data_IF_668261577489
#
_entry.id   IF_668261577489
#
_cell.length_a   1.000
_cell.length_b   1.000
_cell.length_c   1.000
_cell.angle_alpha   90.00
_cell.angle_beta   90.00
_cell.angle_gamma   90.00
#
_symmetry.space_group_name_H-M   'P 1'
#
loop_
_entity.id
_entity.type
_entity.pdbx_description
1 polymer ?
#
# COMPACT_ATOMS: atom_id res chain seq x y z
N UNK A 1 -21.48 7.34 -5.02
CA UNK A 1 -21.68 7.21 -6.50
C UNK A 1 -21.74 8.26 -7.48
N UNK A 2 -22.62 9.63 -7.15
CA UNK A 2 -22.75 10.57 -8.12
C UNK A 2 -21.26 11.47 -8.04
N UNK A 3 -20.71 11.69 -6.81
CA UNK A 3 -19.22 11.95 -6.27
C UNK A 3 -18.33 11.34 -7.52
N UNK A 4 -17.98 10.22 -7.20
CA UNK A 4 -17.13 8.93 -7.98
C UNK A 4 -17.29 8.87 -9.33
N UNK A 5 -18.50 9.53 -10.04
CA UNK A 5 -18.82 9.40 -11.65
C UNK A 5 -18.27 11.21 -11.71
N UNK A 6 -18.89 12.22 -11.22
CA UNK A 6 -17.64 13.51 -11.40
C UNK A 6 -16.61 13.47 -11.18
N UNK A 7 -15.82 12.67 -10.34
CA UNK A 7 -14.55 12.55 -10.67
C UNK A 7 -13.41 12.25 -11.60
N UNK A 8 -14.51 11.14 -12.22
CA UNK A 8 -14.10 10.12 -13.52
C UNK A 8 -14.11 11.04 -14.61
N UNK A 9 -15.38 11.67 -15.00
CA UNK A 9 -15.27 12.54 -15.76
C UNK A 9 -14.49 13.61 -15.85
N UNK A 10 -13.93 14.41 -14.83
CA UNK A 10 -12.76 15.39 -14.47
C UNK A 10 -11.41 14.69 -14.79
N UNK A 11 -11.36 13.70 -14.36
CA UNK A 11 -9.81 13.48 -14.39
C UNK A 11 -9.94 12.81 -16.27
N UNK A 12 -11.10 12.48 -16.58
CA UNK A 12 -10.48 11.83 -18.11
C UNK A 12 -10.70 13.58 -18.97
N UNK A 13 -11.50 14.21 -18.81
CA UNK A 13 -11.07 15.82 -19.09
C UNK A 13 -9.84 16.41 -19.39
N UNK A 14 -9.31 16.24 -17.48
CA UNK A 14 -7.57 16.32 -17.68
C UNK A 14 -6.69 15.26 -18.55
N UNK A 15 -7.08 14.03 -18.63
CA UNK A 15 -5.82 13.40 -19.68
C UNK A 15 -6.22 13.51 -21.05
N UNK A 16 -7.51 14.18 -21.38
CA UNK A 16 -7.52 14.53 -22.79
C UNK A 16 -7.18 15.81 -23.42
N UNK A 17 -6.93 16.32 -22.11
CA UNK A 17 -6.71 18.13 -22.54
C UNK A 17 -4.72 17.98 -22.05
N UNK A 18 -4.44 17.01 -21.55
CA UNK A 18 -2.68 17.22 -21.14
C UNK A 18 -2.04 15.91 -21.77
N UNK A 19 -3.01 14.92 -22.33
CA UNK A 19 -2.53 13.90 -23.23
C UNK A 19 -1.15 13.02 -22.16
N UNK A 20 -0.86 12.17 -22.75
CA UNK A 20 0.28 11.01 -22.34
C UNK A 20 1.71 11.90 -21.49
N UNK A 21 2.02 13.04 -22.17
CA UNK A 21 3.13 13.89 -22.10
C UNK A 21 2.79 14.82 -20.63
N UNK A 22 1.67 15.45 -20.30
CA UNK A 22 1.74 16.02 -19.50
C UNK A 22 1.32 15.22 -18.32
N UNK A 23 0.50 14.15 -18.06
CA UNK A 23 0.62 13.14 -17.35
C UNK A 23 1.98 12.62 -16.87
N UNK A 24 2.80 12.64 -17.74
CA UNK A 24 4.44 11.70 -17.38
C UNK A 24 4.57 12.96 -16.73
N UNK A 25 4.62 14.22 -16.88
CA UNK A 25 5.28 15.24 -15.91
C UNK A 25 4.21 15.24 -14.91
N UNK A 26 2.89 15.31 -14.91
CA UNK A 26 2.38 15.16 -13.55
C UNK A 26 2.75 13.99 -12.27
N UNK A 27 2.77 12.49 -13.10
CA UNK A 27 3.44 11.48 -12.58
C UNK A 27 5.35 11.86 -11.70
N UNK A 28 5.94 12.49 -12.66
CA UNK A 28 6.70 12.81 -12.12
C UNK A 28 6.79 13.74 -10.66
N UNK A 29 5.96 14.77 -10.67
CA UNK A 29 5.80 15.52 -9.38
C UNK A 29 5.01 14.40 -8.24
N UNK A 30 4.29 14.18 -8.75
CA UNK A 30 3.64 13.07 -7.49
C UNK A 30 5.08 12.01 -7.18
N UNK A 31 5.59 11.96 -8.09
CA UNK A 31 6.80 10.79 -7.53
C UNK A 31 7.38 11.61 -6.67
N UNK A 32 7.41 12.94 -6.60
CA UNK A 32 8.95 13.78 -5.87
C UNK A 32 7.92 13.90 -4.52
N UNK A 33 7.18 13.95 -4.01
CA UNK A 33 6.26 13.88 -3.03
C UNK A 33 6.46 12.49 -2.22
N UNK A 34 6.43 11.65 -3.16
CA UNK A 34 6.76 10.19 -2.58
C UNK A 34 7.73 9.95 -1.94
N UNK A 35 8.71 10.61 -2.36
CA UNK A 35 10.31 9.99 -2.14
C UNK A 35 10.66 11.10 -0.82
N UNK A 36 9.56 12.06 -0.72
CA UNK A 36 10.12 13.35 0.15
C UNK A 36 9.26 12.58 1.53
N UNK A 37 8.35 11.97 1.62
CA UNK A 37 7.75 10.81 2.40
C UNK A 37 8.49 9.58 2.66
N UNK A 38 9.39 8.57 1.85
CA UNK A 38 10.21 8.24 2.29
C UNK A 38 11.31 8.30 2.53
N UNK A 39 11.74 9.28 2.73
CA UNK A 39 13.22 10.01 3.37
C UNK A 39 12.79 9.86 5.06
N UNK A 40 11.65 10.75 5.27
CA UNK A 40 11.39 10.96 6.19
C UNK A 40 10.62 9.51 6.85
N UNK A 41 10.52 8.29 6.43
CA UNK A 41 10.13 7.30 6.80
C UNK A 41 11.30 6.30 7.03
N UNK A 42 12.46 6.31 6.31
CA UNK A 42 13.44 5.66 6.82
C UNK A 42 14.78 6.18 7.81
N UNK A 43 14.02 7.39 8.33
CA UNK A 43 14.48 8.67 9.33
C UNK A 43 14.10 8.12 10.64
N UNK A 44 12.88 7.36 10.49
CA UNK A 44 11.86 6.68 11.93
C UNK A 44 12.35 5.76 11.91
N UNK A 45 12.55 4.72 10.85
CA UNK A 45 12.91 3.32 10.96
C UNK A 45 14.27 3.42 11.40
N UNK A 46 15.35 4.13 11.27
CA UNK A 46 16.55 4.33 11.81
C UNK A 46 16.69 4.74 13.08
N UNK A 47 15.94 5.60 13.62
CA UNK A 47 15.64 6.18 15.04
C UNK A 47 14.91 4.80 15.89
N UNK A 48 14.55 4.24 15.65
CA UNK A 48 14.13 2.63 15.87
C UNK A 48 14.59 1.46 15.80
N UNK A 49 15.63 1.50 15.09
CA UNK A 49 16.24 -0.02 14.44
C UNK A 49 16.23 -1.04 15.07
N UNK A 50 17.13 -0.69 16.63
CA UNK A 50 17.25 -1.90 17.69
C UNK A 50 15.86 -2.51 18.37
N UNK A 51 15.02 -1.48 18.38
CA UNK A 51 13.26 -1.85 18.90
C UNK A 51 12.82 -2.88 17.46
N UNK A 52 12.64 -2.06 16.59
CA UNK A 52 12.20 -2.70 15.23
C UNK A 52 13.12 -4.30 15.21
N UNK A 53 14.35 -4.27 15.23
CA UNK A 53 15.11 -5.82 14.98
C UNK A 53 14.93 -6.64 16.12
N UNK A 54 14.22 -6.28 17.18
CA UNK A 54 13.58 -6.82 18.40
C UNK A 54 12.12 -7.40 18.36
N UNK A 55 11.61 -7.12 17.73
CA UNK A 55 9.84 -6.75 17.49
C UNK A 55 9.66 -7.83 15.67
N UNK A 56 10.58 -7.72 14.78
CA UNK A 56 10.41 -8.64 14.20
C UNK A 56 11.43 -10.54 14.48
N UNK A 57 12.12 -10.49 15.32
CA UNK A 57 12.38 -11.68 15.87
C UNK A 57 11.19 -12.53 16.74
N UNK A 58 10.66 -11.33 17.55
CA UNK A 58 10.13 -12.06 19.00
C UNK A 58 8.20 -11.74 18.15
N UNK A 59 7.87 -11.26 16.82
CA UNK A 59 6.47 -11.08 16.93
C UNK A 59 5.15 -12.30 17.41
N UNK A 60 5.87 -13.37 17.42
CA UNK A 60 4.97 -14.30 18.04
C UNK A 60 4.52 -14.17 19.21
N UNK A 61 5.60 -13.77 20.05
CA UNK A 61 5.54 -13.65 21.65
C UNK A 61 5.02 -11.84 22.34
N UNK A 62 3.34 -12.41 22.57
CA UNK A 62 2.84 -11.18 22.91
C UNK A 62 3.36 -10.23 24.37
N UNK A 63 4.16 -10.75 25.13
CA UNK A 63 4.62 -10.20 26.45
C UNK A 63 5.91 -9.27 25.84
N UNK A 64 6.78 -9.82 25.52
CA UNK A 64 7.72 -9.07 24.09
C UNK A 64 7.99 -7.99 23.85
N UNK A 65 6.21 -7.84 22.56
CA UNK A 65 6.07 -7.02 21.74
C UNK A 65 5.07 -5.72 22.66
N UNK A 66 4.40 -6.23 24.20
CA UNK A 66 3.95 -5.59 24.90
C UNK A 66 4.86 -4.54 25.12
N UNK A 67 6.47 -4.98 25.90
CA UNK A 67 7.21 -3.78 25.99
C UNK A 67 8.10 -3.70 25.18
N UNK A 68 8.34 -4.22 24.40
CA UNK A 68 8.70 -3.22 23.05
C UNK A 68 7.99 -1.87 22.28
N UNK A 69 6.56 -2.02 22.20
CA UNK A 69 5.75 -1.59 21.70
C UNK A 69 6.03 0.26 22.91
N UNK A 70 6.33 -0.31 23.90
CA UNK A 70 6.44 0.91 25.16
C UNK A 70 7.65 1.71 24.27
N UNK A 71 8.74 0.95 23.55
CA UNK A 71 10.04 1.87 23.56
C UNK A 71 9.83 2.67 21.86
N UNK A 72 8.99 2.13 21.03
CA UNK A 72 8.32 2.75 19.90
C UNK A 72 7.98 3.78 19.78
N UNK A 73 8.48 4.48 19.24
CA UNK A 73 8.04 5.46 19.18
C UNK A 73 7.99 6.74 17.57
N UNK A 74 6.93 7.18 17.31
CA UNK A 74 6.43 8.02 16.04
C UNK A 74 5.75 7.07 15.12
N UNK A 75 5.12 5.83 15.40
CA UNK A 75 4.41 4.94 15.29
C UNK A 75 2.79 5.83 14.44
N UNK A 76 2.55 7.04 15.05
CA UNK A 76 1.45 7.64 14.36
C UNK A 76 2.03 8.39 13.45
N UNK A 77 3.22 8.84 13.11
CA UNK A 77 3.94 9.58 12.22
C UNK A 77 4.09 8.73 10.77
N UNK A 78 4.02 7.59 10.86
CA UNK A 78 4.73 6.13 9.80
C UNK A 78 3.46 6.00 8.94
N UNK A 79 2.58 5.95 9.81
CA UNK A 79 1.03 5.39 9.29
C UNK A 79 0.65 6.79 8.61
N UNK A 80 0.60 8.45 9.34
CA UNK A 80 -0.10 9.28 8.64
C UNK A 80 0.86 9.62 6.99
N UNK A 81 2.17 9.27 7.29
CA UNK A 81 2.90 9.06 6.11
C UNK A 81 2.74 7.88 5.05
N UNK A 82 2.60 6.86 5.36
CA UNK A 82 2.16 5.90 4.39
C UNK A 82 0.54 6.02 3.92
N UNK A 83 0.07 6.73 5.15
CA UNK A 83 -1.26 7.50 4.35
C UNK A 83 -1.37 8.12 3.35
N UNK A 84 -0.12 9.47 3.16
CA UNK A 84 -0.37 10.17 2.67
C UNK A 84 0.23 9.84 0.85
N UNK A 85 1.40 8.53 0.92
CA UNK A 85 2.15 7.90 0.24
C UNK A 85 0.48 7.50 -0.55
N UNK A 86 -0.28 6.66 0.25
CA UNK A 86 -1.42 5.79 -0.19
C UNK A 86 -2.44 6.89 -1.22
N UNK A 87 -2.74 8.04 -0.59
CA UNK A 87 -3.74 8.68 -0.94
C UNK A 87 -2.92 9.01 -2.46
N UNK A 88 -1.74 9.76 -2.48
CA UNK A 88 -0.93 9.96 -3.81
C UNK A 88 -0.71 9.17 -4.90
N UNK A 89 -0.96 7.86 -4.77
CA UNK A 89 -1.00 6.63 -5.34
C UNK A 89 -2.12 6.35 -5.94
N UNK A 90 -3.00 6.10 -4.77
CA UNK A 90 -4.54 6.29 -4.84
C UNK A 90 -5.11 6.94 -6.14
N UNK A 91 -4.65 8.34 -6.12
CA UNK A 91 -4.63 9.34 -6.98
C UNK A 91 -3.95 9.63 -8.50
N UNK A 92 -2.89 9.12 -8.47
CA UNK A 92 -2.11 8.38 -9.65
C UNK A 92 -2.70 7.42 -10.59
N UNK A 93 -3.12 6.03 -9.97
CA UNK A 93 -4.38 5.39 -10.40
C UNK A 93 -5.27 5.58 -11.09
N UNK A 94 -6.06 6.57 -10.66
CA UNK A 94 -7.17 6.80 -10.99
C UNK A 94 -6.91 7.88 -12.59
N UNK A 95 -5.83 8.39 -12.49
CA UNK A 95 -5.46 9.41 -13.06
C UNK A 95 -5.38 7.66 -14.53
N UNK A 96 -4.45 7.29 -14.47
CA UNK A 96 -3.73 6.07 -15.21
C UNK A 96 -5.19 5.90 -15.85
N UNK A 97 -6.15 5.35 -15.21
CA UNK A 97 -7.32 4.60 -16.01
C UNK A 97 -7.93 5.57 -16.56
N UNK A 98 -8.06 7.16 -16.33
CA UNK A 98 -8.64 7.81 -17.05
C UNK A 98 -7.88 7.99 -18.33
N UNK A 99 -6.33 8.19 -18.14
CA UNK A 99 -5.16 8.01 -19.90
C UNK A 99 -5.21 6.80 -20.44
N UNK A 100 -6.29 5.58 -20.18
CA UNK A 100 -5.76 4.89 -20.40
C UNK A 100 -7.35 4.50 -21.41
N UNK A 101 -8.28 5.01 -20.88
CA UNK A 101 -9.50 5.18 -21.76
C UNK A 101 -9.16 6.01 -22.69
N UNK A 102 -8.69 7.15 -22.79
CA UNK A 102 -9.01 8.40 -23.54
C UNK A 102 -7.08 7.24 -25.02
N UNK A 103 -6.35 6.75 -24.04
CA UNK A 103 -5.44 6.60 -25.59
C UNK A 103 -6.25 5.19 -26.32
N UNK A 104 -7.03 4.47 -25.70
CA UNK A 104 -8.22 3.11 -26.30
C UNK A 104 -8.91 3.74 -27.31
N UNK A 105 -9.49 5.30 -26.82
CA UNK A 105 -10.44 5.78 -27.51
C UNK A 105 -9.58 6.28 -29.25
N UNK A 106 -8.41 7.27 -28.64
CA UNK A 106 -8.01 7.97 -29.78
C UNK A 106 -6.99 7.32 -30.28
N UNK A 107 -6.36 6.31 -30.27
CA UNK A 107 -4.81 5.81 -30.16
C UNK A 107 -5.08 4.08 -30.10
N UNK A 108 -6.11 3.02 -30.54
CA UNK A 108 -6.85 2.08 -30.61
C UNK A 108 -5.26 1.39 -31.29
N UNK A 109 -4.65 1.29 -32.03
CA UNK A 109 -3.85 0.55 -33.00
C UNK A 109 -2.85 0.70 -32.03
N UNK A 110 -2.11 1.67 -31.48
CA UNK A 110 -1.04 1.79 -30.91
C UNK A 110 -1.37 0.89 -29.62
N UNK A 111 -2.44 1.07 -28.59
CA UNK A 111 -2.80 0.25 -26.96
C UNK A 111 -2.92 -0.92 -27.15
N UNK A 112 -3.37 -1.95 -28.75
CA UNK A 112 -3.72 -3.40 -28.54
C UNK A 112 -2.08 -3.67 -28.63
N UNK A 113 -1.03 -3.08 -29.94
CA UNK A 113 0.31 -3.91 -29.42
C UNK A 113 1.11 -3.64 -28.13
N UNK A 114 0.75 -1.99 -27.25
CA UNK A 114 1.21 -2.24 -25.72
C UNK A 114 1.10 -3.26 -24.74
N UNK A 115 -0.28 -3.47 -25.13
CA UNK A 115 -1.27 -3.88 -23.76
C UNK A 115 -0.49 -5.78 -24.46
N UNK A 116 -0.62 -6.54 -25.58
CA UNK A 116 -0.17 -7.58 -25.72
C UNK A 116 1.33 -8.06 -25.36
N UNK A 117 2.18 -6.60 -25.57
CA UNK A 117 3.56 -6.77 -25.12
C UNK A 117 3.96 -7.00 -23.62
N UNK A 118 2.82 -6.36 -22.98
CA UNK A 118 2.75 -6.29 -21.60
C UNK A 118 2.70 -7.37 -21.01
N UNK A 119 1.07 -8.48 -21.46
CA UNK A 119 0.44 -9.15 -21.34
C UNK A 119 1.75 -10.50 -21.71
N UNK A 120 2.32 -10.75 -22.89
CA UNK A 120 3.53 -11.77 -22.57
C UNK A 120 5.29 -11.16 -21.56
N UNK A 121 5.28 -10.35 -20.94
CA UNK A 121 5.84 -10.36 -19.95
C UNK A 121 6.31 -11.93 -19.19
N UNK A 122 7.21 -12.33 -19.37
CA UNK A 122 7.60 -13.24 -18.40
C UNK A 122 8.31 -13.30 -16.93
N UNK A 123 7.66 -13.40 -15.78
CA UNK A 123 8.11 -13.02 -14.54
C UNK A 123 9.92 -13.27 -13.67
N UNK A 124 9.78 -14.07 -14.83
CA UNK A 124 11.62 -14.64 -14.72
C UNK A 124 12.29 -13.99 -15.74
N UNK A 125 11.82 -12.87 -16.52
CA UNK A 125 12.69 -12.40 -17.55
C UNK A 125 13.69 -11.50 -16.51
N UNK A 126 14.22 -10.81 -17.73
CA UNK A 126 15.44 -9.63 -17.28
C UNK A 126 14.67 -8.54 -16.61
N UNK A 127 14.69 -7.97 -15.38
CA UNK A 127 13.92 -6.94 -14.69
C UNK A 127 14.43 -5.50 -15.34
N UNK A 128 15.18 -5.61 -16.00
CA UNK A 128 15.34 -4.29 -17.20
C UNK A 128 14.68 -4.21 -18.42
N UNK A 129 14.60 -5.71 -18.85
CA UNK A 129 13.34 -5.50 -20.11
C UNK A 129 11.63 -5.01 -19.87
N UNK A 130 11.60 -6.10 -18.55
CA UNK A 130 10.53 -6.02 -17.52
C UNK A 130 9.67 -4.53 -17.53
N UNK A 131 11.19 -3.47 -17.07
CA UNK A 131 10.80 -2.51 -16.46
C UNK A 131 10.69 -1.30 -18.00
N UNK A 132 11.28 -1.45 -18.30
CA UNK A 132 11.29 -0.72 -20.02
C UNK A 132 9.51 -1.10 -20.88
N UNK A 133 9.24 -2.38 -20.94
CA UNK A 133 7.82 -2.67 -20.89
C UNK A 133 6.72 -1.84 -20.23
N UNK A 134 7.03 -1.94 -19.24
CA UNK A 134 6.30 -1.52 -17.75
C UNK A 134 6.67 0.16 -18.51
N UNK A 135 7.38 0.86 -18.68
CA UNK A 135 7.35 1.79 -18.57
C UNK A 135 6.51 2.87 -19.82
N UNK A 136 7.03 2.09 -21.01
CA UNK A 136 5.66 1.72 -22.21
C UNK A 136 4.52 1.94 -22.15
N UNK A 137 4.22 0.74 -21.28
CA UNK A 137 2.65 0.56 -20.87
C UNK A 137 1.69 1.70 -20.09
N UNK A 138 2.70 2.05 -18.72
CA UNK A 138 2.62 3.51 -17.72
C UNK A 138 2.09 4.79 -18.48
N UNK A 139 3.22 4.60 -19.59
CA UNK A 139 3.20 6.11 -20.11
C UNK A 139 1.62 6.22 -21.22
N UNK A 140 1.39 4.72 -21.64
CA UNK A 140 -0.07 4.27 -21.99
C UNK A 140 -0.98 4.50 -21.18
N UNK A 141 -1.13 4.96 -19.72
CA UNK A 141 -1.86 4.69 -18.70
C UNK A 141 -2.26 3.06 -18.14
N UNK A 142 -1.47 2.18 -18.54
CA UNK A 142 -2.21 0.83 -18.36
C UNK A 142 -1.38 0.77 -16.97
N UNK A 143 -1.87 -0.47 -16.01
CA UNK A 143 -1.32 -0.43 -14.68
C UNK A 143 -0.23 -1.59 -14.68
N UNK A 144 0.48 -1.33 -14.45
CA UNK A 144 1.80 -1.69 -14.08
C UNK A 144 1.86 -2.84 -12.68
N UNK A 145 2.12 -3.88 -12.56
CA UNK A 145 2.29 -4.48 -10.89
C UNK A 145 3.44 -3.82 -10.69
N UNK A 146 4.24 -3.46 -11.12
CA UNK A 146 5.93 -2.41 -10.30
C UNK A 146 5.58 -1.68 -10.57
N UNK A 147 5.47 -0.27 -10.26
CA UNK A 147 5.41 1.13 -11.09
C UNK A 147 7.26 1.42 -11.41
N UNK A 148 7.60 1.88 -12.84
CA UNK A 148 8.45 1.98 -13.49
C UNK A 148 9.14 3.43 -12.90
N UNK A 149 8.09 4.10 -12.75
CA UNK A 149 8.51 5.71 -12.45
C UNK A 149 9.37 5.71 -10.85
N UNK A 150 7.77 5.00 -10.02
CA UNK A 150 8.31 4.92 -8.35
C UNK A 150 9.67 4.16 -8.06
N UNK A 151 10.02 2.94 -9.46
CA UNK A 151 11.51 1.97 -9.19
C UNK A 151 12.49 3.10 -9.55
N UNK A 152 12.20 4.40 -10.72
CA UNK A 152 13.79 4.65 -11.03
C UNK A 152 13.51 5.75 -9.76
N UNK A 153 12.72 6.62 -8.91
CA UNK A 153 12.38 7.46 -7.88
C UNK A 153 13.34 6.80 -6.69
N UNK A 154 12.93 5.38 -6.46
CA UNK A 154 13.45 5.25 -5.21
C UNK A 154 14.77 4.93 -5.86
N UNK A 155 15.17 4.07 -6.58
CA UNK A 155 16.87 4.26 -7.29
C UNK A 155 17.80 5.55 -6.95
N UNK A 156 17.15 6.62 -7.63
CA UNK A 156 17.75 7.96 -7.46
C UNK A 156 17.84 8.30 -6.14
N UNK A 157 17.14 8.23 -5.03
CA UNK A 157 17.26 8.61 -3.89
C UNK A 157 18.45 8.10 -2.87
N UNK A 158 18.42 6.83 -3.53
CA UNK A 158 19.93 5.74 -2.80
C UNK A 158 21.29 6.91 -3.05
N UNK A 159 21.81 7.47 -2.25
CA UNK A 159 23.14 7.84 -2.03
C UNK A 159 24.37 6.65 -1.79
N UNK A 160 25.25 7.15 -2.43
CA UNK A 160 26.36 6.57 -3.01
C UNK A 160 27.25 5.88 -1.91
N UNK A 161 26.72 6.14 -0.97
CA UNK A 161 27.53 5.52 0.47
C UNK A 161 26.56 4.89 1.15
N UNK A 162 25.44 4.35 1.05
CA UNK A 162 24.63 3.19 1.41
C UNK A 162 24.70 1.94 0.87
N UNK A 163 24.94 0.65 1.46
CA UNK A 163 25.20 -0.46 0.79
C UNK A 163 23.49 -1.10 0.34
N UNK A 164 23.60 -2.12 -0.46
CA UNK A 164 21.77 -2.62 -0.73
C UNK A 164 21.76 -3.35 0.39
N UNK A 165 22.68 -4.36 1.02
CA UNK A 165 22.05 -4.83 2.22
C UNK A 165 21.65 -4.05 3.22
N UNK A 166 22.09 -2.62 3.63
CA UNK A 166 21.41 -1.78 4.70
C UNK A 166 20.39 -1.25 4.11
N UNK A 167 19.96 -0.54 2.73
CA UNK A 167 19.00 -0.24 2.52
C UNK A 167 17.72 -1.63 2.34
N UNK A 168 18.04 -2.87 1.99
CA UNK A 168 16.84 -3.55 2.16
C UNK A 168 16.98 -4.17 3.52
N UNK A 169 18.15 -3.83 4.72
CA UNK A 169 17.66 -4.35 5.82
C UNK A 169 16.34 -3.25 6.65
N UNK A 170 17.22 -1.53 6.00
CA UNK A 170 15.99 -0.65 6.59
C UNK A 170 14.51 -0.81 6.12
N UNK A 171 14.23 -1.46 4.85
CA UNK A 171 13.12 -1.33 3.90
C UNK A 171 12.35 -2.54 4.62
N UNK A 172 13.05 -3.81 4.92
CA UNK A 172 11.92 -4.57 5.88
C UNK A 172 11.82 -4.16 7.08
N UNK A 173 12.70 -3.70 7.83
CA UNK A 173 11.83 -2.75 9.34
C UNK A 173 11.03 -1.46 9.11
N UNK A 174 11.19 -1.24 7.86
CA UNK A 174 9.83 -0.10 6.99
C UNK A 174 8.62 -1.36 7.58
N UNK A 175 8.76 -2.45 6.57
CA UNK A 175 7.34 -3.16 6.61
C UNK A 175 6.95 -3.54 7.92
N UNK A 176 7.52 -3.91 9.19
CA UNK A 176 7.64 -4.19 10.35
C UNK A 176 7.25 -2.84 10.98
N UNK A 177 7.46 -1.88 10.83
CA UNK A 177 7.35 -0.65 11.55
C UNK A 177 6.16 -0.43 11.60
N UNK A 178 5.75 -0.53 10.28
CA UNK A 178 4.34 -0.08 9.50
C UNK A 178 3.02 -1.23 10.01
N UNK A 179 3.24 -2.77 10.58
CA UNK A 179 2.63 -3.97 10.88
C UNK A 179 2.69 -3.94 12.28
N UNK A 180 3.43 -3.30 13.46
CA UNK A 180 3.70 -2.80 14.71
C UNK A 180 2.70 -1.90 14.93
N UNK A 181 2.24 -0.78 13.94
CA UNK A 181 1.08 0.16 14.38
C UNK A 181 0.25 0.63 13.71
N UNK A 182 0.07 -0.69 12.86
CA UNK A 182 -1.48 -0.84 12.67
C UNK A 182 -2.80 -0.89 14.14
N UNK A 183 -2.16 -1.81 14.91
CA UNK A 183 -2.92 -1.31 16.28
C UNK A 183 -3.49 0.03 16.72
N UNK A 184 -2.66 1.10 17.06
CA UNK A 184 -2.78 2.69 17.14
C UNK A 184 -4.42 2.88 16.49
N UNK A 185 -4.47 2.09 14.98
CA UNK A 185 -5.54 3.28 14.19
C UNK A 185 -6.87 2.49 15.12
N UNK A 186 -7.02 1.77 15.80
CA UNK A 186 -8.46 1.02 16.31
C UNK A 186 -8.59 2.24 17.43
N UNK A 187 -7.53 3.15 17.67
CA UNK A 187 -8.15 4.34 18.81
C UNK A 187 -8.71 5.33 18.27
N UNK A 188 -7.83 5.84 16.71
CA UNK A 188 -8.58 6.66 15.75
C UNK A 188 -10.05 6.50 16.02
N UNK A 189 -11.20 7.51 16.18
CA UNK A 189 -12.64 7.43 15.78
C UNK A 189 -12.67 7.60 14.12
N UNK A 190 -11.81 8.48 13.44
CA UNK A 190 -11.77 8.33 11.56
C UNK A 190 -11.57 6.93 11.60
N UNK A 191 -10.93 5.65 11.81
CA UNK A 191 -10.77 4.76 11.89
C UNK A 191 -11.91 3.91 11.80
N UNK A 192 -13.01 4.33 11.60
CA UNK A 192 -14.28 3.72 10.83
C UNK A 192 -14.66 3.86 9.27
N UNK A 193 -15.13 2.22 8.90
CA UNK A 193 -15.23 2.06 7.58
C UNK A 193 -16.58 2.31 7.46
N UNK A 194 -16.52 2.96 6.12
CA UNK A 194 -17.82 3.63 5.28
C UNK A 194 -18.14 2.63 4.12
N UNK A 195 -19.08 2.07 4.05
CA UNK A 195 -19.52 1.32 2.91
C UNK A 195 -19.72 2.44 1.96
N UNK A 196 -20.58 3.43 1.90
CA UNK A 196 -20.96 4.38 0.75
C UNK A 196 -19.56 4.81 0.04
N UNK A 197 -18.56 4.87 1.34
CA UNK A 197 -17.21 5.24 0.31
C UNK A 197 -15.99 4.17 0.11
N UNK A 198 -16.92 3.01 0.56
CA UNK A 198 -16.04 1.84 0.21
C UNK A 198 -14.55 1.70 1.03
N UNK A 199 -14.41 2.80 1.77
CA UNK A 199 -13.10 3.24 2.25
C UNK A 199 -13.37 3.57 4.21
N UNK A 200 -12.26 3.87 5.22
CA UNK A 200 -12.10 4.77 5.93
C UNK A 200 -12.15 5.97 5.77
N UNK A 201 -12.82 6.73 6.86
CA UNK A 201 -12.79 8.30 6.83
C UNK A 201 -11.18 8.93 6.49
N UNK A 202 -10.41 8.25 7.92
CA UNK A 202 -9.00 9.22 7.37
C UNK A 202 -8.23 8.08 6.27
N UNK A 203 -8.32 7.48 5.14
CA UNK A 203 -8.21 7.31 4.22
C UNK A 203 -7.14 6.04 4.48
N UNK A 204 -7.24 5.26 5.48
CA UNK A 204 -6.10 4.41 6.04
C UNK A 204 -6.39 3.06 5.21
N UNK A 205 -7.12 2.95 4.43
CA UNK A 205 -7.81 2.27 3.31
C UNK A 205 -6.40 2.20 2.18
N UNK A 206 -6.15 3.31 1.77
CA UNK A 206 -4.45 4.03 0.88
C UNK A 206 -3.82 3.40 1.42
N UNK A 207 -3.38 2.73 2.60
CA UNK A 207 -2.03 2.04 2.88
C UNK A 207 -2.07 0.82 2.64
N UNK A 208 -3.29 0.37 1.76
CA UNK A 208 -3.21 -1.05 0.80
C UNK A 208 -2.30 -1.07 -0.56
N UNK A 209 -2.62 0.49 -1.12
CA UNK A 209 -1.62 1.02 -2.10
C UNK A 209 -0.85 0.96 -2.25
N UNK A 210 -0.09 1.69 -0.96
CA UNK A 210 1.31 2.80 -0.22
C UNK A 210 2.15 0.95 -0.33
N UNK A 211 1.54 0.31 0.61
CA UNK A 211 2.62 -1.07 1.07
C UNK A 211 2.78 -2.07 -0.16
N UNK A 212 1.65 -1.97 -0.64
CA UNK A 212 2.07 -3.41 -2.32
C UNK A 212 3.21 -2.11 -3.13
N UNK A 213 2.58 -0.96 -3.49
CA UNK A 213 3.70 -0.16 -4.66
C UNK A 213 5.19 0.02 -3.58
N UNK A 214 5.37 0.58 -2.52
CA UNK A 214 6.83 0.67 -1.83
C UNK A 214 7.06 -0.22 -1.77
N UNK A 215 6.78 -1.61 -1.37
CA UNK A 215 7.28 -2.86 -0.90
C UNK A 215 8.04 -3.33 -2.52
N UNK A 216 6.74 -3.34 -3.58
CA UNK A 216 7.46 -4.10 -4.97
C UNK A 216 8.48 -3.45 -5.47
N UNK A 217 7.98 -1.65 -5.36
CA UNK A 217 9.71 -0.80 -5.69
C UNK A 217 10.72 -1.09 -5.51
N UNK A 218 10.78 -0.79 -3.92
CA UNK A 218 11.83 -0.90 -3.03
C UNK A 218 12.63 -2.08 -3.42
N UNK A 219 12.09 -3.18 -3.42
CA UNK A 219 12.53 -4.55 -3.46
C UNK A 219 12.53 -4.71 -4.81
N UNK A 220 12.32 -4.39 -6.11
CA UNK A 220 12.70 -4.57 -7.27
C UNK A 220 14.39 -3.90 -7.27
N UNK A 221 14.48 -2.54 -6.70
CA UNK A 221 15.69 -1.59 -6.62
C UNK A 221 16.49 -2.71 -5.98
N UNK A 222 16.80 -3.38 -4.84
CA UNK A 222 17.43 -4.30 -3.76
C UNK A 222 17.35 -5.85 -4.54
N UNK A 223 16.77 -5.93 -5.63
CA UNK A 223 16.95 -7.34 -6.59
C UNK A 223 16.63 -8.73 -5.20
N UNK A 224 15.60 -8.25 -4.90
CA UNK A 224 14.58 -9.52 -3.73
C UNK A 224 13.16 -10.14 -4.18
N UNK A 225 12.83 -10.73 -3.44
CA UNK A 225 11.67 -11.72 -3.84
C UNK A 225 10.85 -10.50 -3.16
N UNK A 226 9.51 -9.76 -4.07
CA UNK A 226 8.51 -9.29 -3.52
C UNK A 226 7.66 -9.91 -2.38
N UNK A 227 7.05 -10.98 -3.37
CA UNK A 227 6.42 -11.63 -2.44
C UNK A 227 6.57 -12.46 -1.15
N UNK A 228 7.89 -12.99 -1.65
CA UNK A 228 8.17 -12.94 0.08
C UNK A 228 8.50 -12.33 1.39
N UNK A 229 8.78 -10.80 1.12
CA UNK A 229 8.70 -10.01 1.49
C UNK A 229 7.57 -9.61 2.51
N UNK A 230 5.94 -9.55 1.16
CA UNK A 230 5.15 -9.19 1.54
C UNK A 230 4.54 -10.08 2.49
N UNK A 231 4.63 -11.32 2.03
CA UNK A 231 4.42 -12.53 2.70
C UNK A 231 4.99 -12.39 4.56
N UNK A 232 6.17 -12.12 4.55
CA UNK A 232 6.30 -11.73 5.91
C UNK A 232 5.79 -10.67 6.72
N UNK A 233 5.76 -8.98 5.97
CA UNK A 233 4.90 -8.40 6.77
C UNK A 233 3.51 -8.62 6.98
N UNK A 234 2.86 -9.59 6.22
CA UNK A 234 1.42 -10.09 6.07
C UNK A 234 1.31 -10.75 7.42
N UNK A 235 2.45 -11.97 7.83
CA UNK A 235 2.31 -12.40 9.17
C UNK A 235 2.40 -11.97 10.24
N UNK A 236 3.24 -10.31 9.99
CA UNK A 236 3.62 -9.65 11.41
C UNK A 236 2.42 -9.21 11.47
N UNK A 237 1.92 -8.75 10.34
CA UNK A 237 0.67 -7.79 10.22
C UNK A 237 -0.85 -8.09 11.37
N UNK A 238 -0.61 -9.61 10.86
CA UNK A 238 -1.90 -10.66 11.71
C UNK A 238 -1.64 -11.44 12.55
N UNK A 239 -0.33 -11.53 13.29
CA UNK A 239 0.43 -11.75 14.42
C UNK A 239 -0.19 -10.42 15.35
N UNK A 240 0.03 -9.36 15.40
CA UNK A 240 -0.08 -8.47 16.37
C UNK A 240 -1.74 -7.69 16.20
N UNK A 241 -2.06 -7.59 14.98
CA UNK A 241 -3.89 -8.01 15.42
C UNK A 241 -4.37 -9.00 15.98
N UNK A 242 -4.27 -9.65 15.60
CA UNK A 242 -4.94 -11.01 16.67
C UNK A 242 -4.36 -11.17 17.55
N UNK A 243 -3.41 -10.40 18.36
CA UNK A 243 -3.06 -10.52 19.94
C UNK A 243 -3.62 -8.70 20.36
N UNK A 244 -4.15 -8.13 19.53
CA UNK A 244 -5.09 -7.57 19.85
C UNK A 244 -6.58 -7.94 20.30
N UNK A 245 -7.37 -9.05 19.79
CA UNK A 245 -7.97 -9.60 20.27
C UNK A 245 -8.25 -10.40 21.28
N UNK A 246 -7.32 -10.95 21.69
CA UNK A 246 -6.93 -11.71 22.87
C UNK A 246 -7.13 -10.98 24.12
N UNK A 247 -7.14 -9.68 23.83
CA UNK A 247 -6.62 -8.73 25.34
C UNK A 247 -8.08 -8.05 25.34
N UNK A 248 -9.48 -8.26 26.01
CA UNK A 248 -10.64 -8.20 26.26
C UNK A 248 -10.57 -7.18 27.42
N UNK A 249 -9.43 -7.03 28.28
CA UNK A 249 -9.63 -6.01 29.56
C UNK A 249 -9.10 -4.76 28.80
N UNK A 250 -8.57 -4.24 28.48
CA UNK A 250 -7.86 -3.07 27.97
C UNK A 250 -8.81 -2.11 26.57
N UNK A 251 -9.75 -1.48 26.94
CA UNK A 251 -10.49 -0.15 26.31
C UNK A 251 -11.34 -1.46 25.51
N UNK A 252 -12.46 -0.15 25.06
CA UNK A 252 -13.21 -0.46 24.19
C UNK A 252 -12.60 -0.12 22.65
N UNK A 253 -11.80 -1.30 22.06
CA UNK A 253 -11.04 -0.72 20.78
C UNK A 253 -12.48 -0.60 19.96
N UNK A 254 -12.79 0.66 19.36
CA UNK A 254 -14.41 0.92 18.85
C UNK A 254 -14.27 0.51 17.31
N UNK A 255 -12.83 0.64 16.90
CA UNK A 255 -12.74 0.68 15.95
C UNK A 255 -11.89 -0.81 15.03
N UNK A 256 -12.09 -1.92 15.95
CA UNK A 256 -11.07 -3.23 15.40
C UNK A 256 -11.15 -3.91 14.46
N UNK A 257 -12.14 -4.15 14.16
CA UNK A 257 -13.20 -4.42 13.08
C UNK A 257 -13.02 -3.50 12.08
N UNK A 258 -13.22 -2.57 11.84
CA UNK A 258 -12.50 -1.64 10.56
C UNK A 258 -11.36 -1.95 10.00
N UNK A 259 -10.23 -1.96 11.05
CA UNK A 259 -8.73 -2.05 11.18
C UNK A 259 -8.55 -3.61 10.77
N UNK A 260 -8.97 -4.60 11.00
CA UNK A 260 -9.14 -6.20 10.48
C UNK A 260 -9.34 -6.30 8.69
N UNK A 261 -10.26 -5.14 8.03
CA UNK A 261 -10.44 -4.99 6.37
C UNK A 261 -9.06 -4.61 5.85
N UNK A 262 -8.36 -3.81 6.97
CA UNK A 262 -7.22 -3.14 6.13
C UNK A 262 -6.30 -4.80 5.43
N UNK A 263 -5.99 -5.54 6.34
CA UNK A 263 -5.43 -7.19 5.59
C UNK A 263 -6.05 -7.36 4.66
N UNK A 264 -7.22 -7.52 4.68
CA UNK A 264 -8.15 -7.87 3.36
C UNK A 264 -7.48 -6.83 1.78
N UNK A 265 -7.73 -5.40 2.30
CA UNK A 265 -7.53 -4.86 1.21
C UNK A 265 -6.31 -4.91 0.79
N UNK A 266 -4.98 -4.87 1.68
CA UNK A 266 -3.76 -5.67 1.39
C UNK A 266 -3.71 -6.63 0.01
N UNK A 267 -4.05 -7.06 0.54
CA UNK A 267 -4.33 -8.63 -0.18
C UNK A 267 -4.74 -8.36 -1.65
N UNK A 268 -6.36 -7.84 -1.85
CA UNK A 268 -7.29 -7.61 -2.72
C UNK A 268 -5.98 -6.79 -4.00
N UNK A 269 -5.39 -5.33 -3.32
CA UNK A 269 -4.93 -4.96 -4.08
C UNK A 269 -3.21 -5.51 -4.37
N UNK A 270 -2.97 -6.18 -3.96
CA UNK A 270 -1.62 -7.05 -4.23
C UNK A 270 -1.43 -8.37 -5.46
N UNK A 271 -0.85 -8.08 -6.59
CA UNK A 271 -0.75 -8.59 -7.22
C UNK A 271 0.47 -10.03 -6.84
N UNK A 272 0.82 -9.81 -5.69
CA UNK A 272 1.68 -11.07 -5.05
C UNK A 272 1.28 -11.62 -3.86
N UNK A 273 0.15 -11.47 -3.41
CA UNK A 273 -0.59 -11.78 -1.97
C UNK A 273 -1.59 -12.52 -2.64
N UNK A 274 -2.09 -13.62 -2.20
CA UNK A 274 -3.17 -14.12 -2.06
C UNK A 274 -4.14 -14.61 -1.09
N UNK A 275 -5.48 -14.42 -1.05
CA UNK A 275 -6.47 -15.05 -0.10
C UNK A 275 -5.64 -16.36 0.54
N UNK A 276 -5.05 -17.20 -0.20
CA UNK A 276 -4.56 -18.51 0.58
C UNK A 276 -3.94 -18.27 1.69
N UNK A 277 -2.54 -17.40 1.24
CA UNK A 277 -1.56 -16.83 2.36
C UNK A 277 -2.12 -16.21 3.29
N UNK A 278 -3.63 -15.52 3.10
CA UNK A 278 -3.93 -14.46 4.40
C UNK A 278 -4.42 -15.22 5.77
N UNK A 279 -5.34 -16.40 4.62
CA UNK A 279 -6.22 -17.54 5.69
C UNK A 279 -5.06 -18.28 6.33
N UNK A 280 -3.48 -18.62 6.10
CA UNK A 280 -2.65 -19.17 6.73
C UNK A 280 -2.09 -18.36 7.96
N UNK A 281 -2.69 -17.05 8.08
CA UNK A 281 -2.31 -16.41 8.91
C UNK A 281 -3.09 -15.13 9.60
N UNK A 282 -4.57 -15.32 9.26
CA UNK A 282 -5.21 -14.51 9.65
C UNK A 282 -6.68 -15.37 9.03
N UNK A 283 -7.44 -15.56 10.12
CA UNK A 283 -8.55 -17.12 9.88
C UNK A 283 -10.02 -15.61 8.97
N UNK A 284 -10.27 -16.06 7.97
CA UNK A 284 -11.50 -15.73 7.10
C UNK A 284 -12.60 -15.33 7.84
N UNK A 285 -12.82 -16.01 8.79
CA UNK A 285 -14.23 -16.19 9.52
C UNK A 285 -14.39 -14.38 10.63
N UNK A 286 -13.41 -14.44 11.00
CA UNK A 286 -12.76 -12.78 11.37
C UNK A 286 -12.84 -11.37 10.50
N UNK A 287 -12.53 -11.78 9.57
CA UNK A 287 -12.62 -10.30 8.69
C UNK A 287 -14.11 -10.76 7.85
N UNK A 288 -14.95 -11.92 7.44
CA UNK A 288 -16.82 -12.08 7.47
C UNK A 288 -17.30 -11.50 8.60
N UNK A 289 -16.50 -11.20 9.63
CA UNK A 289 -17.64 -10.97 11.19
C UNK A 289 -17.69 -9.08 10.59
N UNK A 290 -16.01 -9.05 10.59
CA UNK A 290 -15.80 -7.68 10.43
C UNK A 290 -16.85 -6.88 9.63
N UNK A 291 -16.75 -7.33 7.97
CA UNK A 291 -17.65 -7.24 7.11
C UNK A 291 -19.07 -6.90 7.77
N UNK A 292 -19.52 -8.20 8.27
CA UNK A 292 -21.21 -7.72 9.08
C UNK A 292 -21.09 -6.94 9.70
N UNK A 293 -20.19 -6.72 11.00
CA UNK A 293 -20.41 -5.56 11.86
C UNK A 293 -20.30 -4.03 11.38
N UNK A 294 -19.74 -4.01 10.39
CA UNK A 294 -19.52 -2.48 9.66
C UNK A 294 -20.64 -2.15 8.57
N UNK A 295 -21.44 -3.00 8.32
CA UNK A 295 -22.59 -3.47 7.67
C UNK A 295 -24.09 -3.10 8.43
N UNK A 296 -23.90 -3.48 9.66
CA UNK A 296 -24.93 -3.50 10.50
C UNK A 296 -24.87 -2.09 11.49
N UNK A 297 -24.16 -1.65 11.67
CA UNK A 297 -24.01 -0.34 12.05
C UNK A 297 -24.91 1.19 11.30
N UNK A 298 -25.28 0.52 9.66
CA UNK A 298 -26.14 1.27 9.46
C UNK A 298 -27.71 1.39 9.43
N UNK A 299 -28.18 0.34 10.25
CA UNK A 299 -29.63 0.53 10.62
C UNK A 299 -30.03 1.30 11.45
N UNK A 300 -30.35 2.58 10.37
CA UNK A 300 -30.88 3.71 11.08
C UNK A 300 -32.44 3.47 10.88
N UNK A 301 -32.99 3.20 12.42
CA UNK A 301 -34.21 3.34 12.47
C UNK A 301 -34.87 4.27 12.54
N UNK A 302 -35.53 4.61 11.05
CA UNK A 302 -36.08 5.84 10.53
C UNK A 302 -37.72 6.13 11.70
N UNK A 303 -37.44 6.95 12.15
CA UNK A 303 -38.35 7.24 13.53
C UNK A 303 -38.71 8.35 12.48
#
# INVERSE_FOLDING_TARGET
FQVFLKLSTSLRSLAELIGPFGLKFLNENLMWHIISQVGELKKLVSDNMDALVQMRANYDNPEAMSDLQKKLTGSENVLKRMTIVGVILSFRSMIQDALEEIMDRHCPFLMRPIKCLKDFIYPDGDIKVTLGVYEMASAAGLPCEIDPALVSAIANMQTDNSSIEEEFKITCLLLVFIAVSLPTLCLDPNSFYSREHGGHQNNIHCLATAVNHLAAAMFTVQRKNIQTQLQEFLKVASSILLQLGQNVERVEIKNRDSVYLLLHMIVEQSPFLSQDMLEMCFPYVLLRNAYREVHKTFIHTMG
#
